data_IF_406638580398
#
_entry.id   IF_406638580398
#
_cell.length_a   1.000
_cell.length_b   1.000
_cell.length_c   1.000
_cell.angle_alpha   90.00
_cell.angle_beta   90.00
_cell.angle_gamma   90.00
#
_symmetry.space_group_name_H-M   'P 1'
#
loop_
_entity.id
_entity.type
_entity.pdbx_description
1 polymer ?
#
# COMPACT_ATOMS: atom_id res chain seq x y z
N UNK A 1 7.51 23.12 40.76
CA UNK A 1 8.24 22.58 39.61
C UNK A 1 7.10 20.98 39.06
N UNK A 2 6.13 21.54 38.39
CA UNK A 2 5.59 20.64 37.85
C UNK A 2 5.67 20.50 36.33
N UNK A 3 6.72 19.62 35.96
CA UNK A 3 6.43 19.79 34.31
C UNK A 3 5.39 19.19 33.90
N UNK A 4 4.23 19.56 32.78
CA UNK A 4 3.78 19.53 32.05
C UNK A 4 4.17 18.27 30.84
N UNK A 5 3.72 17.03 30.52
CA UNK A 5 3.96 16.19 29.32
C UNK A 5 3.24 17.06 28.88
N UNK A 6 3.75 17.51 27.43
CA UNK A 6 2.88 18.07 26.34
C UNK A 6 2.80 16.55 25.25
N UNK A 7 1.14 16.68 25.24
CA UNK A 7 1.05 14.99 24.53
C UNK A 7 0.86 15.41 22.86
N UNK A 8 2.11 15.08 22.24
CA UNK A 8 2.40 15.01 21.04
C UNK A 8 0.71 14.91 20.04
N UNK A 9 -0.27 15.78 20.06
CA UNK A 9 -1.10 14.97 18.94
C UNK A 9 -0.65 14.72 17.42
N UNK A 10 -0.25 13.44 17.33
CA UNK A 10 0.06 13.23 15.58
C UNK A 10 -1.22 13.23 15.18
N UNK A 11 -1.40 14.79 13.99
CA UNK A 11 -2.08 14.69 13.16
C UNK A 11 -1.69 13.76 12.12
N UNK A 12 -2.11 12.70 11.86
CA UNK A 12 -2.09 11.96 10.71
C UNK A 12 -2.57 12.30 9.45
N UNK A 13 -1.61 12.63 8.67
CA UNK A 13 -2.34 12.81 7.47
C UNK A 13 -3.09 11.97 6.65
N UNK A 14 -4.37 12.52 6.30
CA UNK A 14 -5.23 11.47 5.63
C UNK A 14 -4.81 11.70 4.14
N UNK A 15 -4.11 10.77 3.48
CA UNK A 15 -3.85 10.66 2.41
C UNK A 15 -4.97 9.89 1.45
N UNK A 16 -5.27 10.56 0.16
CA UNK A 16 -5.97 9.50 -0.53
C UNK A 16 -5.46 9.45 -1.20
N UNK A 17 -5.75 7.98 -1.77
CA UNK A 17 -4.71 6.80 -2.72
C UNK A 17 -5.66 6.72 -4.19
N UNK A 18 -5.50 6.77 -5.11
CA UNK A 18 -6.60 6.74 -6.23
C UNK A 18 -6.14 5.44 -7.06
N UNK A 19 -7.26 5.04 -6.97
CA UNK A 19 -6.95 3.56 -8.03
C UNK A 19 -6.85 3.99 -9.02
N UNK A 20 -6.14 3.32 -10.22
CA UNK A 20 -5.86 3.46 -11.37
C UNK A 20 -5.37 2.41 -11.81
N UNK A 21 -5.43 2.02 -13.68
CA UNK A 21 -4.79 0.85 -14.34
C UNK A 21 -3.21 1.71 -14.44
N UNK A 22 -2.50 0.71 -14.76
CA UNK A 22 -0.80 1.16 -14.38
C UNK A 22 -0.55 2.19 -15.45
N UNK A 23 -1.47 1.76 -16.85
CA UNK A 23 -1.31 2.51 -17.71
C UNK A 23 -1.36 4.08 -17.89
N UNK A 24 -2.53 4.50 -16.54
CA UNK A 24 -2.94 5.73 -16.39
C UNK A 24 -1.97 6.76 -15.66
N UNK A 25 -1.62 5.47 -14.59
CA UNK A 25 -0.70 6.01 -13.91
C UNK A 25 0.57 6.28 -14.75
N UNK A 26 1.04 5.55 -15.39
CA UNK A 26 2.59 5.70 -16.32
C UNK A 26 2.40 7.07 -17.36
N UNK A 27 1.69 7.50 -17.76
CA UNK A 27 0.91 8.32 -18.29
C UNK A 27 0.58 9.85 -17.44
N UNK A 28 0.66 9.50 -15.98
CA UNK A 28 0.15 11.32 -15.34
C UNK A 28 1.49 12.17 -15.46
N UNK A 29 0.90 13.36 -15.82
CA UNK A 29 2.03 14.59 -16.16
C UNK A 29 2.56 15.28 -14.66
N UNK A 30 3.66 14.81 -14.58
CA UNK A 30 4.12 15.76 -13.37
C UNK A 30 3.97 17.23 -13.40
N UNK A 31 3.88 17.16 -11.72
CA UNK A 31 3.18 18.99 -11.31
C UNK A 31 4.58 19.87 -11.58
N UNK A 32 4.13 20.94 -12.18
CA UNK A 32 5.73 21.58 -12.43
C UNK A 32 6.81 22.33 -11.08
N UNK A 33 6.02 22.18 -10.01
CA UNK A 33 6.11 22.89 -9.11
C UNK A 33 6.28 22.20 -7.75
N UNK A 34 5.86 21.23 -7.77
CA UNK A 34 5.72 20.00 -6.58
C UNK A 34 6.40 18.54 -6.64
N UNK A 35 7.48 18.32 -6.14
CA UNK A 35 7.77 17.21 -5.98
C UNK A 35 7.14 16.14 -5.74
N UNK A 36 7.25 14.96 -6.20
CA UNK A 36 6.41 13.59 -5.88
C UNK A 36 5.04 14.02 -6.23
N UNK A 37 4.26 15.27 -6.95
CA UNK A 37 2.80 15.30 -6.59
C UNK A 37 3.14 15.25 -9.11
N UNK A 38 1.99 14.44 -9.13
CA UNK A 38 1.27 14.21 -10.42
C UNK A 38 -0.04 14.54 -10.70
N UNK A 39 -0.08 14.85 -11.81
CA UNK A 39 -1.78 15.31 -12.65
C UNK A 39 -2.44 14.81 -13.15
N UNK A 40 -3.96 14.50 -12.84
CA UNK A 40 -4.63 13.81 -13.25
C UNK A 40 -6.16 14.92 -14.08
N UNK A 41 -6.18 15.48 -14.92
CA UNK A 41 -6.88 16.59 -14.98
C UNK A 41 -6.86 17.46 -14.15
N UNK A 42 -5.89 18.03 -14.13
CA UNK A 42 -5.87 19.03 -12.99
C UNK A 42 -6.03 19.13 -11.50
N UNK A 43 -6.21 17.50 -11.23
CA UNK A 43 -6.21 17.22 -9.37
C UNK A 43 -4.85 16.97 -9.21
N UNK A 44 -4.47 16.85 -8.07
CA UNK A 44 -3.00 16.34 -8.03
C UNK A 44 -3.56 14.73 -7.39
N UNK A 45 -2.59 14.06 -7.99
CA UNK A 45 -2.21 12.28 -7.32
C UNK A 45 -0.94 12.75 -6.98
N UNK A 46 -0.44 11.98 -5.50
CA UNK A 46 0.36 11.82 -4.94
C UNK A 46 0.52 10.07 -4.51
N UNK A 47 -0.66 9.88 -3.76
CA UNK A 47 -0.96 8.53 -3.44
C UNK A 47 -1.72 7.59 -4.38
N UNK A 48 -1.33 6.16 -5.26
CA UNK A 48 -1.86 5.40 -6.13
C UNK A 48 -1.82 4.02 -5.60
N UNK A 49 -3.24 3.20 -5.89
CA UNK A 49 -3.48 1.97 -5.59
C UNK A 49 -3.20 1.16 -6.97
N UNK A 50 -2.33 0.18 -7.43
CA UNK A 50 -1.66 -0.60 -7.88
C UNK A 50 -1.95 -2.37 -8.00
N UNK A 51 -2.81 -2.71 -9.07
CA UNK A 51 -3.28 -4.32 -8.60
C UNK A 51 -2.72 -4.56 -10.30
N UNK A 52 -1.61 -6.03 -9.99
CA UNK A 52 -1.57 -6.86 -11.18
C UNK A 52 -0.75 -7.79 -10.66
N UNK A 53 -0.11 -8.56 -11.91
CA UNK A 53 0.51 -9.84 -11.37
C UNK A 53 1.93 -9.68 -11.79
N UNK A 54 2.68 -10.20 -10.80
CA UNK A 54 4.07 -9.78 -10.11
C UNK A 54 5.24 -10.15 -11.54
N UNK A 55 5.43 -10.08 -12.54
CA UNK A 55 6.32 -10.30 -13.74
C UNK A 55 7.73 -10.41 -13.42
N UNK A 56 8.30 -9.66 -12.08
CA UNK A 56 9.47 -9.45 -11.80
C UNK A 56 9.60 -9.78 -10.24
N UNK A 57 10.93 -9.88 -9.59
CA UNK A 57 11.45 -9.49 -7.97
C UNK A 57 12.63 -8.96 -8.09
N UNK A 58 12.99 -8.21 -7.63
CA UNK A 58 14.07 -7.76 -7.21
C UNK A 58 14.96 -7.49 -5.75
N UNK A 59 15.28 -7.88 -5.31
CA UNK A 59 16.29 -7.48 -4.02
C UNK A 59 16.93 -6.70 -4.05
N UNK A 60 17.20 -5.32 -3.14
CA UNK A 60 17.60 -4.10 -3.01
C UNK A 60 18.47 -3.84 -1.62
N UNK A 61 19.08 -2.82 -1.27
CA UNK A 61 19.57 -3.38 -0.01
C UNK A 61 18.75 -2.66 1.10
N UNK A 62 17.53 -2.40 0.98
CA UNK A 62 16.88 -2.00 1.51
C UNK A 62 15.75 -2.65 1.72
N UNK A 63 15.28 -3.33 1.00
CA UNK A 63 13.88 -4.40 0.93
C UNK A 63 13.66 -4.92 -0.43
N UNK A 64 12.59 -5.06 -1.09
CA UNK A 64 12.13 -5.57 -2.47
C UNK A 64 11.55 -4.33 -3.33
N UNK A 65 12.00 -4.88 -4.77
CA UNK A 65 11.11 -4.56 -5.54
C UNK A 65 10.14 -5.46 -6.34
N UNK A 66 9.13 -5.31 -7.01
CA UNK A 66 8.12 -5.48 -7.67
C UNK A 66 7.98 -4.97 -8.62
N UNK A 67 8.24 -5.83 -10.31
CA UNK A 67 7.49 -5.06 -10.99
C UNK A 67 6.17 -6.18 -11.52
N UNK A 68 5.27 -5.33 -11.69
CA UNK A 68 3.44 -5.33 -11.52
C UNK A 68 2.93 -5.15 -13.18
N UNK A 69 2.55 -6.22 -13.44
CA UNK A 69 1.92 -6.04 -14.79
C UNK A 69 0.16 -6.26 -14.55
N UNK A 70 -0.64 -5.10 -15.08
CA UNK A 70 -1.82 -4.89 -14.53
C UNK A 70 -2.95 -5.73 -16.43
N UNK A 71 -1.69 -5.48 -17.32
CA UNK A 71 -2.18 -6.17 -19.02
C UNK A 71 -2.02 -4.84 -19.71
N UNK A 72 -2.14 -3.83 -18.69
CA UNK A 72 -1.90 -2.14 -19.78
C UNK A 72 -1.26 -1.21 -19.51
N UNK A 73 -0.21 -1.64 -18.24
CA UNK A 73 1.60 -1.72 -18.44
C UNK A 73 2.14 -2.18 -17.41
N UNK A 74 3.48 -1.96 -17.62
CA UNK A 74 4.59 -2.24 -16.40
C UNK A 74 4.98 -1.42 -15.53
N UNK A 75 4.58 -1.32 -13.81
CA UNK A 75 5.22 -0.89 -13.17
C UNK A 75 6.47 -1.42 -12.21
N UNK A 76 7.27 -1.02 -11.65
CA UNK A 76 8.07 -0.90 -10.41
C UNK A 76 6.97 -0.28 -8.83
N UNK A 77 6.70 -1.65 -7.91
CA UNK A 77 6.29 -0.89 -6.46
C UNK A 77 7.82 -1.22 -5.86
N UNK A 78 8.16 -0.37 -4.76
CA UNK A 78 9.24 -0.50 -3.89
C UNK A 78 8.59 -0.71 -2.84
N UNK A 79 9.03 -1.92 -2.05
CA UNK A 79 8.85 -1.72 -0.46
C UNK A 79 10.12 -2.12 0.38
N UNK A 80 9.99 -0.99 1.22
CA UNK A 80 11.31 -1.24 2.30
C UNK A 80 11.27 -1.83 3.07
N UNK A 81 11.73 -2.63 4.01
CA UNK A 81 11.95 -3.22 5.12
C UNK A 81 12.19 -2.26 6.19
N UNK A 82 10.83 -1.93 7.25
CA UNK A 82 11.53 -1.00 8.15
C UNK A 82 12.54 -1.71 9.14
N UNK A 83 13.45 -0.92 9.38
CA UNK A 83 14.56 -1.02 10.10
C UNK A 83 13.91 -1.35 11.83
N UNK A 84 13.09 -0.13 12.14
CA UNK A 84 12.42 -0.11 13.06
C UNK A 84 11.58 -1.16 13.75
N UNK A 85 10.98 -1.80 13.31
CA UNK A 85 9.85 -2.75 13.71
C UNK A 85 10.76 -4.37 14.32
N UNK A 86 11.63 -4.50 14.32
CA UNK A 86 12.27 -5.29 15.05
C UNK A 86 12.67 -5.05 17.11
N UNK A 87 12.64 -3.66 17.22
CA UNK A 87 12.44 -3.37 18.55
C UNK A 87 11.18 -3.88 19.40
N UNK A 88 9.79 -3.73 19.04
CA UNK A 88 8.45 -3.92 19.64
C UNK A 88 8.45 -5.75 19.48
N UNK A 89 8.67 -6.32 18.59
CA UNK A 89 8.43 -7.74 18.62
C UNK A 89 9.44 -8.46 19.44
N UNK A 90 10.44 -8.22 20.24
CA UNK A 90 11.52 -9.17 20.86
C UNK A 90 10.81 -9.11 22.45
N UNK A 91 10.51 -7.69 22.55
CA UNK A 91 10.45 -7.06 23.92
C UNK A 91 9.30 -7.56 24.77
N UNK A 92 7.76 -7.24 23.89
CA UNK A 92 7.31 -7.44 24.50
C UNK A 92 6.88 -9.39 24.64
N UNK A 93 7.30 -9.93 23.79
CA UNK A 93 6.83 -11.53 23.93
C UNK A 93 7.33 -12.16 25.44
N UNK A 94 9.02 -11.15 26.02
CA UNK A 94 9.54 -11.77 27.15
C UNK A 94 8.28 -11.97 27.93
N UNK A 95 7.84 -10.51 28.20
CA UNK A 95 6.58 -9.73 29.36
C UNK A 95 5.14 -10.83 29.33
N UNK A 96 5.28 -11.43 28.36
CA UNK A 96 3.62 -12.32 28.76
C UNK A 96 4.66 -13.93 29.14
N UNK A 97 5.75 -14.09 28.58
CA UNK A 97 5.92 -15.55 29.52
C UNK A 97 6.40 -15.46 30.84
N UNK A 98 6.16 -14.64 31.82
CA UNK A 98 6.84 -14.31 33.06
C UNK A 98 5.71 -13.71 34.01
N UNK A 99 4.56 -14.50 34.12
CA UNK A 99 3.34 -13.78 34.96
C UNK A 99 1.85 -14.60 34.49
N UNK A 100 1.85 -16.31 34.55
CA UNK A 100 1.27 -16.77 35.10
C UNK A 100 0.67 -17.51 36.21
N UNK A 101 0.51 -16.41 37.67
CA UNK A 101 -0.31 -17.08 38.76
C UNK A 101 -1.76 -16.42 38.75
N UNK A 102 -2.95 -16.94 37.55
CA UNK A 102 -4.05 -17.18 38.29
C UNK A 102 -4.82 -17.82 36.99
N UNK A 103 -5.54 -18.67 37.53
CA UNK A 103 -6.47 -19.73 36.97
C UNK A 103 -7.68 -19.09 35.91
N UNK A 104 -7.58 -19.06 34.28
CA UNK A 104 -8.53 -18.55 33.78
C UNK A 104 -9.20 -19.81 33.15
N UNK A 105 -10.21 -20.12 33.01
CA UNK A 105 -10.94 -21.28 32.26
C UNK A 105 -10.24 -21.80 30.56
N UNK A 106 -10.26 -22.85 30.66
CA UNK A 106 -9.60 -23.06 29.64
C UNK A 106 -9.62 -23.12 28.33
N UNK A 107 -10.68 -22.52 27.95
CA UNK A 107 -11.37 -22.71 26.06
C UNK A 107 -11.02 -21.08 25.45
N UNK A 108 -11.81 -20.50 26.48
CA UNK A 108 -11.24 -18.87 25.65
C UNK A 108 -9.78 -18.76 25.38
N UNK A 109 -9.13 -18.99 26.29
CA UNK A 109 -7.56 -19.10 26.31
C UNK A 109 -7.21 -19.92 25.25
N UNK A 110 -7.72 -21.18 24.84
CA UNK A 110 -7.40 -21.46 23.41
C UNK A 110 -7.15 -21.02 22.51
N UNK A 111 -8.73 -20.59 22.35
CA UNK A 111 -9.17 -19.80 21.02
C UNK A 111 -9.19 -18.88 20.93
N UNK A 112 -8.32 -17.92 21.48
CA UNK A 112 -8.11 -16.62 21.54
C UNK A 112 -5.99 -16.50 21.22
N UNK A 113 -5.32 -18.09 21.61
CA UNK A 113 -4.43 -18.44 20.82
C UNK A 113 -4.13 -18.75 19.52
N UNK A 114 -5.51 -19.86 19.13
CA UNK A 114 -5.45 -20.01 17.81
C UNK A 114 -5.54 -18.75 17.31
N UNK A 115 -6.49 -17.89 17.46
CA UNK A 115 -7.21 -16.87 16.64
C UNK A 115 -5.75 -16.00 16.54
N UNK A 116 -4.86 -15.66 17.65
CA UNK A 116 -3.41 -15.00 17.41
C UNK A 116 -2.49 -15.80 16.44
N UNK A 117 -2.49 -16.87 16.31
CA UNK A 117 -2.02 -17.95 15.20
C UNK A 117 -1.81 -17.67 14.19
N UNK A 118 -3.53 -17.66 13.82
CA UNK A 118 -4.05 -17.58 12.41
C UNK A 118 -3.94 -16.47 12.10
N UNK A 119 -3.78 -15.22 12.76
CA UNK A 119 -3.64 -13.95 12.56
C UNK A 119 -2.17 -13.41 11.90
N UNK A 120 -0.97 -14.08 12.90
CA UNK A 120 0.52 -13.73 12.71
C UNK A 120 0.22 -14.66 11.39
N UNK A 121 0.30 -16.09 11.00
CA UNK A 121 0.23 -17.05 9.49
C UNK A 121 -0.45 -15.85 8.51
N UNK A 122 -1.52 -15.04 8.50
CA UNK A 122 -1.87 -14.84 7.88
C UNK A 122 -0.82 -13.16 7.36
N UNK A 123 -0.72 -13.02 8.57
CA UNK A 123 0.42 -11.71 8.09
C UNK A 123 1.66 -11.86 7.86
N UNK A 124 2.29 -13.47 8.35
CA UNK A 124 3.65 -13.80 7.31
C UNK A 124 3.30 -14.58 5.80
N UNK A 125 2.20 -14.76 5.80
CA UNK A 125 2.09 -15.11 4.29
C UNK A 125 1.24 -14.05 3.36
N UNK A 126 0.51 -12.47 3.90
CA UNK A 126 0.88 -11.29 4.05
C UNK A 126 2.22 -10.19 3.62
N UNK A 127 2.70 -10.59 3.84
CA UNK A 127 4.58 -10.41 3.96
C UNK A 127 5.08 -10.38 2.78
N UNK A 128 5.83 -8.82 2.39
CA UNK A 128 6.05 -9.05 0.66
C UNK A 128 7.08 -9.97 0.32
N UNK A 129 7.77 -10.37 1.39
CA UNK A 129 9.53 -11.45 1.42
C UNK A 129 8.21 -12.82 0.99
N UNK A 130 7.18 -12.92 0.68
CA UNK A 130 6.43 -14.23 0.24
C UNK A 130 6.17 -14.23 -0.88
N UNK A 131 6.00 -13.23 -1.79
CA UNK A 131 5.05 -13.02 -2.81
C UNK A 131 6.22 -13.36 -3.78
N UNK A 132 5.86 -14.21 -4.92
CA UNK A 132 6.53 -14.46 -5.76
C UNK A 132 5.83 -14.50 -7.46
N UNK A 133 6.75 -14.95 -8.27
CA UNK A 133 6.34 -14.18 -9.48
C UNK A 133 4.82 -15.22 -9.76
N UNK A 134 3.97 -14.28 -11.03
CA UNK A 134 2.88 -14.86 -10.97
C UNK A 134 2.00 -14.81 -10.06
N UNK A 135 2.07 -14.43 -9.18
CA UNK A 135 1.18 -13.90 -7.82
C UNK A 135 0.55 -12.36 -8.12
N UNK A 136 -0.74 -12.24 -8.17
CA UNK A 136 -1.65 -11.40 -8.10
C UNK A 136 -1.42 -10.44 -6.93
N UNK A 137 -1.45 -9.36 -6.89
CA UNK A 137 -0.86 -8.35 -6.01
C UNK A 137 -1.80 -6.99 -5.62
N UNK A 138 -1.76 -6.39 -4.44
CA UNK A 138 -2.30 -4.89 -4.53
C UNK A 138 -0.95 -4.06 -3.77
N UNK A 139 -0.43 -3.17 -4.56
CA UNK A 139 0.44 -2.10 -3.91
C UNK A 139 -0.54 -0.44 -3.62
N UNK A 140 -0.87 -0.08 -2.56
CA UNK A 140 -0.76 1.35 -2.41
C UNK A 140 0.46 1.88 -1.84
N UNK A 141 0.52 3.43 -2.21
CA UNK A 141 1.64 3.94 -1.89
C UNK A 141 1.34 4.63 -2.38
N UNK A 142 2.77 5.75 -2.34
CA UNK A 142 3.23 7.13 -2.82
C UNK A 142 3.62 7.04 -4.29
N UNK A 143 3.47 8.05 -5.26
CA UNK A 143 4.01 7.86 -6.89
C UNK A 143 6.00 8.88 -6.29
N UNK A 144 6.50 8.20 -6.97
CA UNK A 144 7.65 8.97 -7.23
C UNK A 144 8.41 8.25 -8.07
N UNK A 145 8.90 9.53 -8.97
CA UNK A 145 9.89 9.36 -10.36
C UNK A 145 11.15 9.30 -9.89
N UNK A 146 11.79 8.13 -10.35
CA UNK A 146 13.37 8.03 -10.29
C UNK A 146 13.79 7.87 -11.76
N UNK A 147 14.55 8.71 -12.26
CA UNK A 147 15.40 8.48 -13.38
C UNK A 147 14.38 8.46 -14.81
N UNK A 148 13.29 9.47 -14.33
CA UNK A 148 12.58 9.51 -15.53
C UNK A 148 11.20 8.52 -15.64
N UNK A 149 11.60 7.26 -14.84
CA UNK A 149 10.55 6.17 -14.16
C UNK A 149 9.71 6.65 -13.51
N UNK A 150 8.13 6.36 -13.27
CA UNK A 150 7.48 6.48 -12.23
C UNK A 150 7.39 4.92 -11.49
N UNK A 151 7.40 5.12 -9.94
CA UNK A 151 7.40 3.99 -9.09
C UNK A 151 6.65 4.28 -7.85
N UNK A 152 6.41 3.61 -7.86
CA UNK A 152 5.43 3.15 -6.82
C UNK A 152 6.25 2.79 -4.84
N UNK A 153 6.01 4.16 -4.30
CA UNK A 153 6.98 3.44 -3.09
C UNK A 153 5.45 2.35 -1.89
N UNK A 154 5.38 1.28 -1.64
CA UNK A 154 4.18 1.23 -1.28
C UNK A 154 4.52 0.85 0.13
N UNK A 155 3.10 1.71 0.89
CA UNK A 155 2.58 1.67 1.99
C UNK A 155 2.12 0.44 2.72
N UNK A 156 1.40 0.24 2.26
CA UNK A 156 0.27 -0.78 2.37
C UNK A 156 0.59 -2.17 0.75
N UNK A 157 0.11 -3.36 0.88
CA UNK A 157 -0.02 -4.38 0.17
C UNK A 157 -0.99 -5.28 0.65
N UNK A 158 -1.06 -6.67 -0.55
CA UNK A 158 -1.42 -7.55 0.07
C UNK A 158 -1.46 -8.43 -1.05
N UNK A 159 -1.78 -9.65 -0.81
CA UNK A 159 -1.82 -10.98 -2.53
C UNK A 159 -3.50 -10.86 -2.01
N UNK A 160 -3.88 -11.03 -3.62
CA UNK A 160 -5.37 -11.19 -3.96
C UNK A 160 -5.23 -13.11 -4.30
N UNK A 161 -5.96 -13.72 -3.75
CA UNK A 161 -6.62 -15.21 -4.19
C UNK A 161 -7.93 -15.05 -4.91
N UNK A 162 -8.71 -14.57 -4.73
CA UNK A 162 -10.10 -14.22 -5.46
C UNK A 162 -10.25 -13.81 -6.54
N UNK A 163 -9.66 -14.58 -7.94
CA UNK A 163 -10.46 -13.86 -9.46
C UNK A 163 -11.35 -13.17 -9.47
N UNK A 164 -12.36 -13.06 -8.68
CA UNK A 164 -13.56 -12.26 -8.65
C UNK A 164 -13.43 -10.63 -8.50
N UNK A 165 -12.09 -10.49 -7.06
CA UNK A 165 -12.11 -9.42 -7.34
C UNK A 165 -11.13 -8.72 -8.17
N UNK A 166 -10.52 -9.23 -8.44
CA UNK A 166 -9.29 -8.68 -9.94
C UNK A 166 -10.43 -8.21 -10.97
N UNK A 167 -11.88 -8.76 -11.45
CA UNK A 167 -12.42 -8.72 -12.10
C UNK A 167 -13.68 -7.55 -12.26
N UNK A 168 -13.94 -7.55 -10.70
CA UNK A 168 -14.85 -6.04 -9.98
C UNK A 168 -13.64 -5.14 -10.05
N UNK A 169 -12.82 -5.58 -10.12
CA UNK A 169 -11.97 -4.30 -9.84
C UNK A 169 -11.73 -3.34 -11.44
N UNK A 170 -11.41 -4.52 -11.88
CA UNK A 170 -10.81 -3.73 -13.73
C UNK A 170 -12.45 -3.10 -14.35
N UNK A 171 -13.65 -3.49 -13.73
CA UNK A 171 -15.11 -3.41 -13.97
C UNK A 171 -15.36 -1.43 -13.79
N UNK A 172 -14.96 -1.71 -12.17
CA UNK A 172 -14.69 -0.95 -11.33
C UNK A 172 -14.15 1.05 -11.89
N UNK A 173 -13.02 0.20 -12.49
CA UNK A 173 -11.98 1.16 -12.95
C UNK A 173 -12.18 1.60 -14.29
N UNK A 174 -12.93 0.89 -15.31
CA UNK A 174 -13.28 1.49 -16.46
C UNK A 174 -14.54 2.23 -16.31
N UNK A 175 -15.41 1.93 -15.41
CA UNK A 175 -16.68 2.98 -14.95
C UNK A 175 -16.25 4.30 -14.42
N UNK A 176 -14.94 3.97 -13.65
CA UNK A 176 -14.07 5.44 -13.01
C UNK A 176 -13.62 6.16 -14.09
N UNK A 177 -12.48 5.60 -15.06
CA UNK A 177 -12.11 5.87 -16.02
C UNK A 177 -12.98 6.51 -17.26
N UNK A 178 -14.02 5.92 -17.57
CA UNK A 178 -15.04 6.66 -17.79
C UNK A 178 -15.54 7.83 -17.71
N UNK A 179 -15.94 7.59 -16.37
CA UNK A 179 -15.96 9.00 -16.04
C UNK A 179 -14.92 10.52 -15.85
N UNK A 180 -13.79 9.95 -15.63
CA UNK A 180 -12.53 11.04 -15.30
C UNK A 180 -12.31 11.74 -17.09
N UNK A 181 -12.73 10.49 -18.00
CA UNK A 181 -11.48 11.05 -19.06
C UNK A 181 -13.03 11.08 -19.99
N UNK A 182 -14.43 10.51 -19.37
CA UNK A 182 -15.07 11.11 -20.60
C UNK A 182 -15.85 12.40 -20.72
N UNK A 183 -15.83 13.16 -19.47
CA UNK A 183 -16.29 14.45 -19.55
C UNK A 183 -14.65 15.49 -19.79
N UNK A 184 -14.75 16.56 -20.30
CA UNK A 184 -13.99 17.05 -20.41
C UNK A 184 -13.68 18.21 -19.14
N UNK A 185 -12.64 18.33 -18.73
CA UNK A 185 -12.75 19.24 -17.14
C UNK A 185 -13.68 20.27 -17.45
N UNK A 186 -14.89 20.71 -16.41
CA UNK A 186 -15.26 22.11 -16.96
C UNK A 186 -14.29 23.14 -16.27
N UNK A 187 -13.24 23.27 -17.41
CA UNK A 187 -12.59 24.38 -17.37
C UNK A 187 -13.13 25.56 -17.93
N UNK A 188 -13.95 26.39 -17.21
CA UNK A 188 -13.96 27.79 -17.97
C UNK A 188 -12.93 28.45 -18.61
N UNK A 189 -14.14 28.73 -20.18
CA UNK A 189 -13.25 29.21 -21.11
C UNK A 189 -13.10 30.60 -20.74
N UNK A 190 -11.69 31.10 -20.20
CA UNK A 190 -11.24 32.25 -20.00
C UNK A 190 -10.15 32.41 -21.47
N UNK A 191 -10.86 32.96 -22.60
CA UNK A 191 -10.16 33.68 -23.77
C UNK A 191 -8.92 34.21 -23.75
N UNK A 192 -8.09 33.52 -24.61
CA UNK A 192 -6.95 33.98 -24.43
C UNK A 192 -6.82 34.89 -26.10
#
# INVERSE_FOLDING_TARGET
MAAQLEEKVVNKEKYIYCDLFISDVLNLVNHPTINNTCLLNNNEIRGVTIWGVISGIKTTKDGLSFIVDDGTGEIEAVWESSKDTSHITKKEINSLKTKSDSKMPSQTCALLKELIVSMWKDLELNSPDSFKLGDTVVFTGFLRDFKGKKIVYAKEYRKVEDINEEVARNIYLLHVRSKLYGSPPLGNYMEL
#
